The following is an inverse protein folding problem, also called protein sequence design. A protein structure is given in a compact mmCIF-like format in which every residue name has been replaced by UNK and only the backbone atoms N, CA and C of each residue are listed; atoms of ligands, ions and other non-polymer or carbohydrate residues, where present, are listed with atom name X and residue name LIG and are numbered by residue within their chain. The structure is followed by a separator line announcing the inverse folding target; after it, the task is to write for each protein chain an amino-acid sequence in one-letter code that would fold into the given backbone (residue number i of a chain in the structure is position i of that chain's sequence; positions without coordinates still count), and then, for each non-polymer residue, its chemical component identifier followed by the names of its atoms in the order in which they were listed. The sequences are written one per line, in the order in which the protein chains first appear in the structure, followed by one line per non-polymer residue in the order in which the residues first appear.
data_IF_876058796851
#
_entry.id   IF_876058796851
#
_cell.length_a   1.000
_cell.length_b   1.000
_cell.length_c   1.000
_cell.angle_alpha   90.00
_cell.angle_beta   90.00
_cell.angle_gamma   90.00
#
_symmetry.space_group_name_H-M   'P 1'
#
loop_
_entity.id
_entity.type
_entity.pdbx_description
1 polymer ?
#
# COMPACT_ATOMS: atom_id res chain seq x y z
N UNK A 1 5.51 -2.73 3.52
CA UNK A 1 4.71 -1.31 2.84
C UNK A 1 4.15 -2.34 1.41
N UNK A 2 2.66 -2.19 1.26
CA UNK A 2 2.57 -2.44 -0.29
C UNK A 2 1.09 -1.52 -0.31
N UNK A 3 1.12 -1.01 -2.00
CA UNK A 3 0.73 0.05 -2.62
C UNK A 3 0.02 1.59 -1.54
N UNK A 4 1.20 1.83 -0.92
CA UNK A 4 1.29 3.32 0.05
C UNK A 4 1.72 3.74 -0.74
N UNK A 5 1.01 4.93 -0.16
CA UNK A 5 1.56 5.99 -0.62
C UNK A 5 2.47 7.10 0.67
N UNK A 6 3.38 7.47 0.45
CA UNK A 6 4.70 7.97 1.35
C UNK A 6 4.85 9.51 0.95
N UNK A 7 3.96 10.33 1.97
CA UNK A 7 3.69 11.68 1.56
C UNK A 7 4.82 12.63 2.32
N UNK A 8 5.78 13.16 2.08
CA UNK A 8 6.52 14.26 1.92
C UNK A 8 6.14 15.46 2.47
N UNK A 9 5.91 15.99 4.13
CA UNK A 9 5.44 17.23 3.76
C UNK A 9 6.97 18.09 4.59
N UNK A 10 7.84 17.94 4.73
CA UNK A 10 8.93 18.51 4.91
C UNK A 10 9.09 19.73 4.19
N UNK A 11 9.84 20.68 3.75
CA UNK A 11 10.29 21.61 2.74
C UNK A 11 11.68 21.65 2.19
N UNK A 12 12.40 20.96 3.65
CA UNK A 12 14.05 20.70 3.68
C UNK A 12 14.07 19.34 3.19
N UNK A 13 13.33 18.69 2.61
CA UNK A 13 13.83 17.23 2.07
C UNK A 13 13.99 16.28 3.21
N UNK A 14 14.75 15.25 3.32
CA UNK A 14 15.35 14.34 4.12
C UNK A 14 15.41 13.05 3.67
N UNK A 15 15.07 12.20 4.45
CA UNK A 15 15.40 10.52 4.35
C UNK A 15 13.79 9.53 4.81
N UNK A 16 13.45 9.01 3.73
CA UNK A 16 12.13 8.36 4.32
C UNK A 16 12.57 7.19 5.17
N UNK A 17 13.52 6.49 5.26
CA UNK A 17 13.90 5.63 5.90
C UNK A 17 15.38 5.89 6.65
N UNK A 18 15.28 5.56 8.06
CA UNK A 18 16.60 5.01 8.73
C UNK A 18 16.54 3.86 9.44
N UNK A 19 17.10 2.55 8.55
CA UNK A 19 16.19 1.73 9.35
C UNK A 19 17.47 1.29 10.13
N UNK A 20 16.72 0.44 11.26
CA UNK A 20 18.04 -0.26 12.16
C UNK A 20 17.01 -1.83 12.25
N UNK A 21 17.89 -2.99 12.14
CA UNK A 21 17.52 -4.36 12.36
C UNK A 21 18.70 -4.85 12.54
N UNK A 22 18.39 -5.82 13.60
CA UNK A 22 19.24 -6.78 14.22
C UNK A 22 19.88 -7.48 12.83
N UNK A 23 20.95 -8.31 12.54
CA UNK A 23 21.54 -8.99 11.60
C UNK A 23 20.55 -10.24 11.18
N UNK A 24 19.81 -10.82 12.61
CA UNK A 24 19.27 -12.17 12.19
C UNK A 24 18.02 -11.74 11.54
N UNK A 25 17.27 -10.39 11.13
CA UNK A 25 16.19 -9.78 10.89
C UNK A 25 16.56 -10.44 9.28
N UNK A 26 15.01 -10.85 8.54
CA UNK A 26 15.47 -11.65 7.01
C UNK A 26 15.21 -9.93 6.32
N UNK A 27 14.26 -9.74 6.29
CA UNK A 27 13.77 -8.42 5.42
C UNK A 27 13.82 -6.91 5.76
N UNK A 28 13.71 -6.52 6.45
CA UNK A 28 14.20 -5.03 7.10
C UNK A 28 12.09 -4.18 6.34
N UNK A 29 13.05 -3.00 6.15
CA UNK A 29 11.90 -2.55 5.36
C UNK A 29 11.56 -2.70 4.00
N UNK A 30 10.71 -3.16 3.55
CA UNK A 30 10.56 -3.52 2.27
C UNK A 30 9.12 -3.02 1.81
N UNK A 31 9.18 -1.61 0.34
CA UNK A 31 8.31 -1.08 -0.03
C UNK A 31 8.50 -1.77 -1.66
N UNK A 32 6.67 -2.42 -1.87
CA UNK A 32 6.33 -2.54 -2.86
C UNK A 32 5.17 -2.07 -3.28
N UNK A 33 5.01 -1.46 -4.99
CA UNK A 33 4.00 -0.28 -5.49
C UNK A 33 4.12 0.42 -4.40
N UNK A 34 4.89 1.09 -4.61
CA UNK A 34 4.30 2.18 -3.23
C UNK A 34 4.70 3.82 -4.13
N UNK A 35 3.77 4.56 -3.63
CA UNK A 35 3.82 6.09 -4.63
C UNK A 35 4.96 7.02 -3.33
N UNK A 36 5.87 7.65 -3.69
CA UNK A 36 6.57 8.93 -2.99
C UNK A 36 5.92 10.11 -3.55
N UNK A 37 5.80 11.02 -2.39
CA UNK A 37 5.17 12.39 -3.05
C UNK A 37 5.17 12.96 -2.32
N UNK A 38 4.89 14.64 -2.25
CA UNK A 38 5.55 15.86 -1.59
C UNK A 38 4.57 17.26 -1.96
N UNK A 39 3.29 16.74 -1.96
CA UNK A 39 1.99 17.89 -2.38
C UNK A 39 2.54 19.46 -1.69
N UNK A 40 2.44 20.34 -2.22
CA UNK A 40 2.92 21.65 -1.36
C UNK A 40 3.98 21.97 -1.21
N UNK A 41 5.30 21.10 -1.18
CA UNK A 41 6.33 21.13 -1.04
C UNK A 41 7.63 21.14 -1.94
N UNK A 42 7.99 22.21 -2.55
CA UNK A 42 8.91 22.97 -3.56
C UNK A 42 9.56 21.72 -4.11
N UNK A 43 9.12 21.74 -5.67
CA UNK A 43 9.79 21.07 -6.96
C UNK A 43 11.29 20.28 -6.50
N UNK A 44 12.31 21.49 -6.20
CA UNK A 44 13.70 21.43 -5.70
C UNK A 44 13.74 20.89 -4.68
N UNK A 45 13.00 20.26 -4.07
CA UNK A 45 13.03 19.34 -2.56
C UNK A 45 13.52 18.05 -3.13
N UNK A 46 14.74 17.65 -2.59
CA UNK A 46 15.23 16.39 -2.40
C UNK A 46 15.52 15.53 -1.95
N UNK A 47 14.94 14.59 -2.05
CA UNK A 47 14.24 12.99 -0.78
C UNK A 47 15.24 12.25 -1.05
N UNK A 48 15.84 11.68 0.11
CA UNK A 48 16.78 10.27 -0.21
C UNK A 48 15.81 8.99 0.25
N UNK A 49 16.02 8.09 -0.36
CA UNK A 49 15.23 6.72 -0.05
C UNK A 49 15.89 6.47 1.27
N UNK A 50 17.24 6.80 1.85
CA UNK A 50 17.00 6.33 3.49
C UNK A 50 18.69 6.58 3.29
N UNK A 51 19.17 5.82 4.57
CA UNK A 51 20.55 6.33 5.28
C UNK A 51 20.64 5.00 6.45
N UNK A 52 21.66 4.62 6.51
CA UNK A 52 21.92 3.21 7.40
C UNK A 52 22.36 3.83 8.46
N UNK A 53 21.14 3.59 9.51
CA UNK A 53 21.17 3.42 10.95
C UNK A 53 21.65 2.15 11.83
N UNK A 54 22.49 2.59 12.18
CA UNK A 54 22.98 1.19 13.68
C UNK A 54 23.03 -0.39 12.87
N UNK A 55 23.25 -1.12 13.64
CA UNK A 55 23.22 -2.51 13.06
C UNK A 55 23.41 -2.82 11.45
N UNK A 56 22.30 -4.02 11.02
CA UNK A 56 22.44 -4.22 9.67
C UNK A 56 21.34 -3.76 8.94
N UNK A 57 21.13 -3.19 8.57
CA UNK A 57 20.33 -1.80 7.92
C UNK A 57 19.71 -2.39 6.69
N UNK A 58 18.45 -2.59 6.65
CA UNK A 58 17.64 -3.18 5.21
C UNK A 58 16.71 -2.32 4.91
N UNK A 59 16.73 -2.06 3.91
CA UNK A 59 15.55 -1.66 3.15
C UNK A 59 15.47 -1.78 0.93
N UNK A 60 14.40 -2.18 0.94
CA UNK A 60 14.07 -2.28 -0.34
C UNK A 60 12.55 -1.67 -1.07
N UNK A 61 13.37 -1.14 -2.08
CA UNK A 61 11.88 0.06 -2.74
C UNK A 61 11.68 -0.93 -4.41
N UNK A 62 10.40 -1.69 -4.76
CA UNK A 62 10.19 -2.51 -5.79
C UNK A 62 8.95 -1.84 -6.64
N UNK A 63 9.12 -1.44 -7.83
CA UNK A 63 8.06 -0.99 -8.15
C UNK A 63 7.36 0.27 -8.10
N UNK A 64 8.31 1.74 -7.55
CA UNK A 64 7.66 2.49 -6.83
C UNK A 64 7.89 3.79 -7.84
N UNK A 65 6.88 4.38 -7.47
CA UNK A 65 6.83 5.54 -8.88
C UNK A 65 6.93 7.10 -7.76
N UNK A 66 7.84 7.55 -7.87
CA UNK A 66 8.71 8.81 -7.65
C UNK A 66 8.02 10.28 -7.90
N UNK A 67 7.23 10.97 -7.16
CA UNK A 67 6.51 12.01 -7.69
C UNK A 67 7.30 13.03 -7.00
N UNK A 68 8.82 12.64 -6.42
CA UNK A 68 9.57 13.70 -5.76
C UNK A 68 11.19 12.79 -6.21
N UNK A 69 11.75 14.80 -6.20
CA UNK A 69 13.52 14.68 -7.26
C UNK A 69 13.85 13.76 -6.03
N UNK A 70 14.85 12.36 -5.99
CA UNK A 70 15.14 11.47 -5.53
C UNK A 70 16.79 12.11 -6.47
N UNK A 71 18.38 12.12 -4.97
CA UNK A 71 19.13 12.18 -5.68
C UNK A 71 19.67 10.91 -6.72
N UNK A 72 20.31 11.07 -8.04
CA UNK A 72 20.84 9.85 -8.91
C UNK A 72 21.36 8.93 -7.47
N UNK A 73 22.04 9.12 -6.69
CA UNK A 73 22.68 8.24 -5.31
C UNK A 73 21.53 7.31 -4.78
N UNK A 74 20.61 8.00 -4.61
CA UNK A 74 19.50 7.41 -4.12
C UNK A 74 19.62 7.54 -2.52
N UNK A 75 20.58 6.61 -1.69
CA UNK A 75 21.14 6.47 -0.70
C UNK A 75 22.22 6.88 -0.21
N UNK A 76 22.02 7.76 1.33
CA UNK A 76 22.96 8.37 1.63
C UNK A 76 24.12 7.79 2.78
N UNK A 77 25.40 7.93 2.20
CA UNK A 77 26.23 6.95 2.88
C UNK A 77 26.53 6.48 4.34
N UNK A 78 26.24 7.47 5.02
CA UNK A 78 26.25 6.99 6.55
C UNK A 78 25.24 7.41 7.50
N UNK A 79 25.54 6.77 8.83
CA UNK A 79 24.67 7.39 10.15
C UNK A 79 24.87 5.55 11.06
N UNK A 80 26.14 5.85 10.86
CA UNK A 80 26.73 4.72 11.54
C UNK A 80 26.40 3.49 11.68
N UNK A 81 25.50 3.00 10.69
CA UNK A 81 25.09 1.25 10.43
C UNK A 81 25.78 0.37 9.46
N UNK A 82 25.72 -0.39 9.27
CA UNK A 82 26.42 -1.39 8.07
C UNK A 82 25.28 -2.44 7.29
N UNK A 83 24.73 -1.04 6.03
CA UNK A 83 23.95 -1.67 5.42
C UNK A 83 23.91 -3.10 4.61
N UNK A 84 22.98 -4.15 4.77
CA UNK A 84 23.37 -5.35 4.20
C UNK A 84 22.96 -5.50 2.70
N UNK A 85 21.71 -4.60 2.43
CA UNK A 85 21.13 -4.25 1.41
C UNK A 85 20.16 -2.98 1.40
N UNK A 86 20.19 -2.20 0.65
CA UNK A 86 19.70 -0.83 0.13
C UNK A 86 19.20 -0.77 -1.16
N UNK A 87 18.49 -1.34 -1.69
CA UNK A 87 18.51 -1.55 -3.24
C UNK A 87 16.65 -0.91 -3.70
N UNK A 88 16.52 -0.40 -4.84
CA UNK A 88 15.27 -0.13 -5.40
C UNK A 88 15.44 -0.86 -7.15
N UNK A 89 14.21 -1.24 -7.32
CA UNK A 89 13.86 -2.05 -8.50
C UNK A 89 12.88 -1.43 -9.15
N UNK A 90 12.68 -1.09 -10.29
CA UNK A 90 11.79 -0.90 -11.52
C UNK A 90 11.46 0.58 -10.81
N UNK A 91 12.11 1.27 -10.22
CA UNK A 91 11.66 2.64 -9.90
C UNK A 91 11.44 3.72 -11.35
N UNK A 92 10.13 4.17 -10.90
CA UNK A 92 9.61 4.99 -12.27
C UNK A 92 9.58 6.68 -11.71
N UNK A 93 9.38 7.43 -12.67
CA UNK A 93 9.42 9.54 -12.47
C UNK A 93 7.59 8.76 -12.28
N UNK A 94 7.32 10.42 -12.19
CA UNK A 94 5.52 10.85 -12.09
C UNK A 94 4.90 10.42 -13.10
N UNK A 95 5.85 10.12 -14.49
CA UNK A 95 5.06 9.73 -15.64
C UNK A 95 4.91 8.63 -16.06
N UNK A 96 5.72 7.45 -15.23
CA UNK A 96 5.79 5.74 -15.06
C UNK A 96 6.82 5.95 -15.84
N UNK A 97 7.78 6.75 -16.16
CA UNK A 97 9.05 6.11 -17.02
C UNK A 97 9.81 5.57 -16.30
N UNK A 98 10.71 4.57 -16.39
CA UNK A 98 11.86 4.53 -16.00
C UNK A 98 12.86 5.10 -15.51
N UNK A 99 13.53 5.47 -14.06
CA UNK A 99 14.39 5.73 -13.69
C UNK A 99 15.57 5.13 -13.93
N UNK A 100 16.82 5.62 -14.18
CA UNK A 100 18.35 5.31 -14.15
C UNK A 100 18.98 4.87 -13.03
N UNK A 101 19.00 3.59 -12.68
CA UNK A 101 19.57 3.65 -11.31
C UNK A 101 20.93 2.93 -11.18
N UNK A 102 22.02 3.24 -12.41
CA UNK A 102 23.08 2.38 -12.25
C UNK A 102 23.92 3.94 -11.38
N UNK A 103 23.79 4.97 -11.33
CA UNK A 103 24.44 6.13 -10.00
C UNK A 103 23.95 5.62 -8.86
N UNK A 104 23.11 4.42 -8.92
CA UNK A 104 22.74 3.87 -7.08
C UNK A 104 23.67 3.73 -6.10
N UNK A 105 24.12 4.54 -5.37
CA UNK A 105 24.95 4.39 -4.29
C UNK A 105 25.22 3.74 -3.56
N UNK A 106 26.33 2.23 -3.99
CA UNK A 106 26.38 1.08 -2.67
C UNK A 106 27.37 1.87 -1.49
N UNK A 107 28.58 2.33 -1.92
CA UNK A 107 29.31 2.92 -0.73
C UNK A 107 28.61 3.43 0.36
N UNK A 108 29.03 2.93 1.71
CA UNK A 108 28.93 3.49 2.90
C UNK A 108 30.08 3.63 3.73
N UNK A 109 29.88 4.60 4.82
CA UNK A 109 30.92 4.37 5.76
C UNK A 109 30.87 4.40 7.34
N UNK A 110 31.26 4.00 8.48
CA UNK A 110 30.79 3.77 9.81
C UNK A 110 32.02 4.42 10.74
N UNK A 111 31.63 5.19 11.72
CA UNK A 111 33.25 5.32 12.76
C UNK A 111 33.10 4.28 13.93
N UNK A 112 34.18 3.53 13.53
CA UNK A 112 34.13 2.46 14.98
C UNK A 112 34.38 2.98 16.37
N UNK A 113 34.11 1.74 17.19
CA UNK A 113 34.72 2.44 18.57
C UNK A 113 36.26 2.71 19.14
N UNK A 114 36.81 2.75 17.96
CA UNK A 114 38.25 3.88 18.18
C UNK A 114 38.37 5.14 17.76
N UNK A 115 37.14 5.15 16.83
CA UNK A 115 36.97 6.43 15.97
C UNK A 115 38.04 6.54 14.92
N UNK A 116 37.91 5.22 14.19
CA UNK A 116 38.58 5.14 12.84
C UNK A 116 37.33 4.83 11.94
N UNK A 117 37.63 5.96 10.83
CA UNK A 117 36.47 5.64 9.60
C UNK A 117 36.78 3.98 8.69
N UNK A 118 35.95 3.60 8.61
CA UNK A 118 35.65 2.38 8.12
C UNK A 118 34.74 2.13 7.12
N UNK A 119 35.32 2.17 5.98
CA UNK A 119 34.37 1.76 4.69
C UNK A 119 34.00 0.88 4.30
N UNK A 120 32.78 0.45 3.67
CA UNK A 120 32.09 -0.66 3.07
C UNK A 120 30.81 -0.28 2.14
N UNK A 121 30.90 -1.45 1.39
CA UNK A 121 29.80 -1.54 0.19
C UNK A 121 28.73 -2.65 0.54
N UNK A 122 27.25 -1.79 0.23
CA UNK A 122 26.11 -2.71 0.49
C UNK A 122 25.32 -3.15 -1.15
N UNK A 123 24.34 -4.17 -1.14
CA UNK A 123 23.89 -4.20 -2.34
C UNK A 123 22.97 -3.74 -2.56
N UNK A 124 22.77 -2.69 -3.72
CA UNK A 124 22.19 -1.80 -4.12
C UNK A 124 21.57 -2.11 -5.68
N UNK A 125 22.15 -3.46 -6.02
CA UNK A 125 20.95 -3.69 -7.44
C UNK A 125 20.27 -4.84 -6.82
N UNK A 126 19.08 -5.43 -7.60
CA UNK A 126 18.14 -6.43 -7.31
C UNK A 126 18.24 -7.15 -8.66
N UNK A 127 18.31 -8.68 -8.77
CA UNK A 127 18.12 -9.67 -10.24
C UNK A 127 16.40 -9.40 -10.69
N UNK A 128 15.80 -9.60 -11.64
CA UNK A 128 14.50 -10.13 -11.78
C UNK A 128 13.99 -11.08 -10.88
N UNK A 129 15.31 -12.53 -10.51
CA UNK A 129 14.86 -13.34 -9.45
C UNK A 129 14.18 -13.15 -8.17
N UNK A 130 15.57 -12.05 -7.78
CA UNK A 130 15.54 -11.65 -6.59
C UNK A 130 14.35 -10.83 -6.33
N UNK A 131 13.96 -9.86 -7.06
CA UNK A 131 12.62 -9.16 -6.86
C UNK A 131 11.50 -9.73 -6.93
N UNK A 132 11.48 -10.85 -7.75
CA UNK A 132 10.06 -11.29 -7.91
C UNK A 132 9.91 -12.18 -6.50
N UNK A 133 10.95 -12.30 -5.51
CA UNK A 133 11.15 -13.13 -4.21
C UNK A 133 10.46 -11.76 -3.31
N UNK A 134 10.47 -10.84 -3.08
CA UNK A 134 9.78 -9.95 -2.48
C UNK A 134 8.23 -10.26 -2.89
N UNK A 135 7.33 -11.02 -2.00
CA UNK A 135 5.70 -11.04 -2.05
C UNK A 135 5.64 -10.89 -1.02
N UNK A 136 3.78 -10.73 -0.92
CA UNK A 136 3.41 -10.29 0.56
C UNK A 136 3.78 -11.60 1.55
N UNK A 137 3.49 -13.00 0.69
CA UNK A 137 3.43 -14.07 1.19
C UNK A 137 5.12 -14.30 1.67
N UNK A 138 6.03 -13.97 1.19
CA UNK A 138 7.45 -14.22 1.45
C UNK A 138 8.07 -13.17 2.61
N UNK A 139 7.15 -12.14 2.62
CA UNK A 139 8.08 -11.20 3.50
C UNK A 139 7.23 -11.33 4.90
N UNK A 140 5.71 -11.98 4.92
CA UNK A 140 4.98 -11.99 6.00
C UNK A 140 5.37 -13.17 6.72
N UNK A 141 5.26 -13.88 5.58
CA UNK A 141 5.36 -15.76 6.62
C UNK A 141 6.82 -15.84 6.99
N UNK A 142 6.15 -16.00 8.46
CA UNK A 142 7.00 -16.45 9.02
C UNK A 142 7.06 -18.09 9.49
N UNK A 143 7.45 -18.43 10.69
CA UNK A 143 7.33 -20.17 11.15
C UNK A 143 5.61 -20.89 11.21
N UNK A 144 4.91 -19.89 11.80
CA UNK A 144 3.49 -19.09 11.64
C UNK A 144 2.97 -19.44 10.41
N UNK A 145 3.89 -19.22 9.21
CA UNK A 145 3.19 -19.48 8.28
C UNK A 145 1.50 -18.23 7.77
N UNK A 146 2.09 -16.92 8.48
CA UNK A 146 0.94 -15.93 8.27
C UNK A 146 0.63 -14.62 7.02
N UNK A 147 -0.54 -15.11 6.55
CA UNK A 147 -0.30 -14.50 5.45
C UNK A 147 -1.53 -13.78 5.72
N UNK A 148 -1.54 -12.27 5.74
CA UNK A 148 -2.53 -11.31 5.30
C UNK A 148 -3.69 -11.42 4.45
N UNK A 149 -3.16 -11.80 3.42
CA UNK A 149 -4.43 -12.16 2.30
C UNK A 149 -5.45 -13.45 2.22
N UNK A 150 -4.77 -14.08 3.36
CA UNK A 150 -5.86 -15.30 3.90
C UNK A 150 -7.18 -14.36 4.45
N UNK A 151 -6.59 -13.62 5.16
CA UNK A 151 -7.77 -12.83 6.00
C UNK A 151 -8.62 -11.99 5.27
N UNK A 152 -8.71 -12.05 3.94
CA UNK A 152 -9.35 -11.10 3.35
C UNK A 152 -10.38 -11.63 2.57
N UNK A 153 -11.32 -12.51 3.40
CA UNK A 153 -12.65 -13.30 3.16
C UNK A 153 -13.22 -12.11 2.86
N UNK A 154 -13.90 -12.50 1.55
CA UNK A 154 -15.20 -11.09 1.65
C UNK A 154 -16.15 -11.59 1.73
N UNK A 155 -16.67 -10.59 2.68
CA UNK A 155 -18.56 -10.81 2.89
C UNK A 155 -19.21 -11.51 1.76
N UNK A 156 -20.63 -11.96 2.18
CA UNK A 156 -21.08 -12.22 1.20
C UNK A 156 -22.27 -11.07 0.40
N UNK A 157 -22.65 -11.31 -0.61
CA UNK A 157 -23.62 -9.99 -1.23
C UNK A 157 -24.57 -9.98 -0.41
N UNK A 158 -24.90 -8.46 0.19
CA UNK A 158 -26.36 -8.52 0.44
C UNK A 158 -27.70 -8.54 -0.62
N UNK A 159 -28.33 -9.80 -0.17
CA UNK A 159 -30.02 -9.19 -0.68
C UNK A 159 -30.94 -7.97 0.22
N UNK A 160 -30.96 -7.31 -0.99
CA UNK A 160 -31.46 -6.27 -0.61
C UNK A 160 -33.11 -5.83 -1.21
N UNK A 161 -34.47 -5.82 -0.22
CA UNK A 161 -35.37 -5.39 -0.48
C UNK A 161 -36.54 -4.40 -0.56
N UNK A 162 -36.76 -3.43 -1.05
CA UNK A 162 -37.65 -2.57 -0.85
C UNK A 162 -39.05 -2.77 -0.15
N UNK A 163 -39.17 -2.22 0.57
CA UNK A 163 -40.44 -1.80 1.66
C UNK A 163 -40.55 -0.97 2.13
N UNK A 164 -41.66 -0.33 1.94
CA UNK A 164 -42.30 1.13 3.16
C UNK A 164 -40.95 2.29 2.68
N UNK A 165 -40.78 2.34 1.72
CA UNK A 165 -39.76 3.39 1.64
C UNK A 165 -38.22 3.21 2.29
N UNK A 166 -38.16 1.85 2.79
CA UNK A 166 -36.69 1.31 3.25
C UNK A 166 -36.29 0.10 2.66
N UNK A 167 -34.61 0.71 2.17
CA UNK A 167 -34.03 -0.76 1.73
C UNK A 167 -33.82 -1.85 3.16
N UNK A 168 -34.17 -3.07 3.04
CA UNK A 168 -33.78 -4.02 4.24
C UNK A 168 -32.80 -5.00 3.84
N UNK A 169 -32.55 -5.53 4.19
CA UNK A 169 -32.30 -6.89 4.01
C UNK A 169 -31.25 -7.64 5.23
N UNK A 170 -30.65 -8.98 5.07
CA UNK A 170 -30.93 -10.08 5.96
C UNK A 170 -29.01 -9.68 6.51
N UNK A 171 -28.72 -10.06 7.79
CA UNK A 171 -27.46 -9.61 8.25
C UNK A 171 -26.40 -10.92 7.61
N UNK A 172 -25.05 -9.98 6.78
CA UNK A 172 -24.70 -10.67 5.80
C UNK A 172 -23.41 -11.67 7.03
N UNK A 173 -23.04 -12.99 7.20
CA UNK A 173 -21.70 -13.71 8.18
C UNK A 173 -20.64 -12.38 7.83
N UNK A 174 -20.35 -12.41 8.84
CA UNK A 174 -18.68 -11.50 9.18
C UNK A 174 -18.68 -10.18 9.14
N UNK A 175 -19.94 -9.73 8.30
CA UNK A 175 -20.47 -8.39 8.46
C UNK A 175 -20.17 -7.52 9.36
N UNK A 176 -18.97 -6.55 9.39
CA UNK A 176 -19.17 -5.51 10.83
C UNK A 176 -20.40 -3.91 10.25
N UNK A 177 -20.25 -3.63 9.23
CA UNK A 177 -20.71 -2.71 8.80
C UNK A 177 -21.26 -2.69 7.36
N UNK A 178 -22.12 -1.99 7.12
CA UNK A 178 -22.65 -2.21 5.14
C UNK A 178 -21.94 -0.13 4.71
N UNK A 179 -21.68 -0.50 3.74
CA UNK A 179 -21.38 1.20 3.17
C UNK A 179 -22.74 1.27 2.13
N UNK A 180 -23.08 2.05 1.68
CA UNK A 180 -24.40 2.54 1.31
C UNK A 180 -23.83 3.79 -0.13
N UNK A 181 -24.21 2.51 -1.12
CA UNK A 181 -23.77 3.85 -2.00
C UNK A 181 -25.03 4.14 -3.07
N UNK A 182 -24.99 5.42 -3.53
CA UNK A 182 -26.18 5.73 -4.09
C UNK A 182 -25.86 6.77 -5.29
N UNK A 183 -26.30 5.96 -6.67
CA UNK A 183 -26.10 6.71 -7.76
C UNK A 183 -24.49 6.73 -8.24
N UNK A 184 -23.68 5.58 -7.71
CA UNK A 184 -22.20 5.43 -7.38
C UNK A 184 -21.66 6.11 -6.88
N UNK A 185 -21.87 6.79 -5.80
CA UNK A 185 -21.16 7.34 -4.99
C UNK A 185 -21.41 6.80 -3.67
N UNK A 186 -20.46 6.63 -2.44
CA UNK A 186 -20.69 6.18 -1.20
C UNK A 186 -21.08 7.69 -0.42
N UNK A 187 -22.64 7.23 0.27
CA UNK A 187 -22.92 8.47 1.09
C UNK A 187 -22.87 7.65 2.21
N UNK A 188 -22.16 6.99 2.67
CA UNK A 188 -22.11 6.71 4.17
C UNK A 188 -22.01 5.33 4.77
N UNK A 189 -22.04 4.87 5.92
CA UNK A 189 -21.69 3.71 6.50
C UNK A 189 -23.01 3.36 7.30
N UNK A 190 -23.41 1.73 7.73
CA UNK A 190 -24.49 1.49 8.68
C UNK A 190 -24.39 0.38 9.27
N UNK A 191 -24.54 0.12 10.57
CA UNK A 191 -24.33 -1.17 11.22
C UNK A 191 -25.88 -1.93 11.24
N UNK A 192 -27.00 -1.37 11.10
CA UNK A 192 -28.43 -1.63 10.87
C UNK A 192 -28.30 -2.40 9.39
N UNK A 193 -29.18 -3.21 9.50
CA UNK A 193 -29.73 -3.74 8.16
C UNK A 193 -30.65 -3.34 7.33
N UNK A 194 -30.87 -1.95 7.77
CA UNK A 194 -31.82 -0.92 7.10
C UNK A 194 -31.46 -0.06 6.16
N UNK A 195 -31.76 0.89 5.54
CA UNK A 195 -31.65 2.03 5.49
C UNK A 195 -32.54 3.14 4.77
N UNK A 196 -32.65 4.18 4.42
CA UNK A 196 -33.91 5.14 3.93
C UNK A 196 -33.99 4.68 2.58
N UNK A 197 -34.85 4.64 2.00
CA UNK A 197 -34.75 4.64 0.14
C UNK A 197 -35.86 5.58 -0.29
N UNK A 198 -35.13 6.47 -1.47
CA UNK A 198 -35.65 7.40 -1.66
C UNK A 198 -35.76 6.62 -3.75
N UNK A 199 -36.57 6.59 -4.24
CA UNK A 199 -37.22 5.87 -5.57
C UNK A 199 -36.47 6.59 -6.80
N UNK A 200 -36.29 7.59 -7.05
CA UNK A 200 -35.66 8.67 -7.43
C UNK A 200 -33.76 7.84 -7.35
N UNK A 201 -33.56 7.22 -6.96
CA UNK A 201 -31.85 7.42 -7.02
C UNK A 201 -31.92 5.35 -7.08
N UNK A 202 -30.51 4.98 -7.27
CA UNK A 202 -29.75 4.22 -7.87
C UNK A 202 -29.10 3.75 -5.69
N UNK A 203 -29.72 2.66 -5.96
CA UNK A 203 -28.72 2.05 -4.78
C UNK A 203 -28.00 0.66 -4.56
N UNK A 204 -26.89 0.92 -4.11
CA UNK A 204 -26.05 -0.56 -3.38
C UNK A 204 -25.31 -1.02 -2.38
N UNK A 205 -25.72 -2.36 -1.51
CA UNK A 205 -25.17 -2.14 -0.22
C UNK A 205 -23.76 -3.05 -0.75
N UNK A 206 -22.94 -2.90 0.25
CA UNK A 206 -22.18 -3.69 0.13
C UNK A 206 -21.47 -4.16 1.89
N UNK A 207 -21.49 -5.36 2.01
CA UNK A 207 -20.72 -5.56 3.39
C UNK A 207 -19.79 -5.59 3.29
N UNK A 208 -19.09 -5.36 4.97
CA UNK A 208 -17.69 -4.96 5.04
C UNK A 208 -17.34 -5.86 6.32
N UNK A 209 -16.20 -6.57 6.52
CA UNK A 209 -16.09 -7.63 6.97
C UNK A 209 -14.83 -6.37 8.31
N UNK A 210 -14.47 -7.49 9.27
CA UNK A 210 -13.56 -6.67 10.10
C UNK A 210 -12.28 -6.19 9.80
N UNK A 211 -11.65 -6.91 8.97
CA UNK A 211 -10.39 -6.18 7.92
C UNK A 211 -10.42 -5.36 6.93
N UNK A 212 -11.82 -4.82 6.63
CA UNK A 212 -12.14 -3.76 5.54
C UNK A 212 -12.60 -4.71 4.30
N UNK A 213 -12.10 -5.58 4.38
CA UNK A 213 -12.64 -6.18 2.82
C UNK A 213 -14.47 -6.31 2.23
N UNK A 214 -14.47 -5.64 1.08
CA UNK A 214 -15.82 -5.52 0.64
C UNK A 214 -16.28 -6.45 -0.27
N UNK A 215 -17.77 -7.05 0.41
CA UNK A 215 -17.94 -8.09 -0.53
C UNK A 215 -18.63 -7.14 -2.13
N UNK A 216 -19.32 -8.38 -2.39
CA UNK A 216 -20.02 -7.76 -4.24
C UNK A 216 -21.01 -6.85 -3.45
N UNK A 217 -21.35 -6.12 -4.44
CA UNK A 217 -22.76 -5.02 -4.06
C UNK A 217 -24.04 -5.69 -4.73
N UNK A 218 -24.78 -5.47 -3.44
CA UNK A 218 -25.76 -5.96 -3.72
C UNK A 218 -26.89 -6.17 -5.02
N UNK A 219 -27.77 -6.90 -5.03
CA UNK A 219 -28.60 -6.79 -6.06
C UNK A 219 -30.44 -5.86 -5.29
N UNK A 220 -30.94 -5.68 -6.19
CA UNK A 220 -32.35 -4.95 -5.17
C UNK A 220 -33.64 -5.91 -6.15
N UNK A 221 -34.22 -6.66 -4.47
CA UNK A 221 -35.19 -7.71 -5.65
C UNK A 221 -36.41 -6.18 -5.00
N UNK A 222 -37.50 -6.17 -5.86
CA UNK A 222 -38.57 -5.55 -5.55
C UNK A 222 -40.04 -6.59 -5.26
N UNK A 223 -40.78 -6.37 -4.07
CA UNK A 223 -41.60 -7.22 -3.66
C UNK A 223 -42.66 -6.70 -4.58
N UNK A 224 -43.23 -6.13 -5.47
CA UNK A 224 -44.25 -5.91 -6.47
C UNK A 224 -43.61 -6.36 -7.84
N UNK A 225 -43.00 -7.22 -8.30
CA UNK A 225 -43.05 -8.05 -9.24
C UNK A 225 -41.59 -7.76 -9.94
N UNK A 226 -40.77 -8.65 -10.59
CA UNK A 226 -39.65 -8.62 -11.13
C UNK A 226 -39.74 -7.36 -12.26
N UNK A 227 -38.83 -6.42 -11.63
CA UNK A 227 -38.14 -5.55 -12.45
C UNK A 227 -36.78 -5.47 -12.67
N UNK A 228 -36.40 -6.72 -13.19
CA UNK A 228 -34.67 -6.53 -13.37
C UNK A 228 -34.18 -5.19 -14.75
N UNK A 229 -33.14 -4.84 -13.64
CA UNK A 229 -32.00 -4.06 -13.99
C UNK A 229 -31.30 -4.56 -13.97
N UNK A 230 -31.16 -5.24 -15.21
CA UNK A 230 -29.87 -5.67 -16.53
C UNK A 230 -29.83 -4.27 -17.25
N UNK A 231 -29.13 -3.30 -17.51
CA UNK A 231 -28.74 -2.43 -18.26
C UNK A 231 -27.39 -3.35 -18.73
N UNK A 232 -26.91 -4.22 -18.96
CA UNK A 232 -25.65 -3.92 -20.05
C UNK A 232 -26.02 -3.20 -21.33
N UNK A 233 -25.28 -2.21 -21.12
CA UNK A 233 -24.73 -1.48 -22.19
C UNK A 233 -23.78 -2.00 -22.92
N UNK A 234 -23.55 -2.80 -23.75
CA UNK A 234 -22.59 -2.89 -25.36
C UNK A 234 -22.34 -1.95 -25.56
N UNK A 235 -21.41 -1.08 -25.94
CA UNK A 235 -20.96 -0.51 -27.14
C UNK A 235 -19.54 -0.22 -26.62
#
# INVERSE_FOLDING_TARGET
FDHCTLNIVRNSGGYIVAPNHAAATSWGYVFMNTTITAPGVPSETSVWLGRPWHDSPKTVYINTIAKVTIPAAGWYQTMGGIPSIWADYNTMDANGNPLDLSMRNDYYYYIDDAGNKVDGYAKNHLTNEEAASYTIKNVLSGSDAWQPTNLTESCGKPIVTVKDNMLTWIAVPYAICYVIIKNDKVIGFTTNTSYNYDSNSIYKIQAVNEYGGLGEASTLTTTDGIASLTSEKTE
#
